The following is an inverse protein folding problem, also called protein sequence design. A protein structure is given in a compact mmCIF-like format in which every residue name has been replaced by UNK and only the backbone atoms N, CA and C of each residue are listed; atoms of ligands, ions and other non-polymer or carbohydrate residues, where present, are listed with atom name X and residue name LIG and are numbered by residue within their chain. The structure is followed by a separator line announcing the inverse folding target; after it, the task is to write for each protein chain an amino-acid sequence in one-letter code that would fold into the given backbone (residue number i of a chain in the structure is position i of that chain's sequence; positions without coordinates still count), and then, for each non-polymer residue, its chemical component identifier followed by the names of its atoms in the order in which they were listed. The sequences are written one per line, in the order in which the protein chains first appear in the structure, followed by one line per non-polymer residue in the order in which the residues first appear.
data_IF_655784620116
#
_entry.id   IF_655784620116
#
_cell.length_a   1.000
_cell.length_b   1.000
_cell.length_c   1.000
_cell.angle_alpha   90.00
_cell.angle_beta   90.00
_cell.angle_gamma   90.00
#
_symmetry.space_group_name_H-M   'P 1'
#
loop_
_entity.id
_entity.type
_entity.pdbx_description
1 polymer ?
#
# COMPACT_ATOMS: atom_id res chain seq x y z
N UNK A 1 -12.47 2.98 14.24
CA UNK A 1 -11.42 2.39 13.92
C UNK A 1 -11.95 1.79 12.26
N UNK A 2 -11.08 1.58 11.57
CA UNK A 2 -11.17 1.00 9.69
C UNK A 2 -11.35 -0.12 9.59
N UNK A 3 -12.78 -0.62 9.31
CA UNK A 3 -13.74 -1.52 9.52
C UNK A 3 -13.86 -2.25 7.78
N UNK A 4 -13.35 -2.11 7.00
CA UNK A 4 -13.53 -1.43 5.76
C UNK A 4 -13.23 -3.11 4.99
N UNK A 5 -13.99 -3.79 5.51
CA UNK A 5 -13.37 -5.04 4.73
C UNK A 5 -12.72 -6.00 5.15
N UNK A 6 -12.05 -7.08 4.36
CA UNK A 6 -10.65 -7.59 5.09
C UNK A 6 -9.72 -7.37 4.38
N UNK A 7 -8.62 -7.21 5.25
CA UNK A 7 -7.11 -6.50 4.80
C UNK A 7 -6.10 -8.01 4.48
N UNK A 8 -5.46 -7.64 3.95
CA UNK A 8 -5.03 -9.19 2.67
C UNK A 8 -3.40 -8.77 3.41
N UNK A 9 -2.98 -7.29 3.47
CA UNK A 9 -1.37 -6.93 3.90
C UNK A 9 -1.42 -5.99 4.73
N UNK A 10 -0.70 -6.03 5.79
CA UNK A 10 -0.56 -4.66 6.63
C UNK A 10 0.81 -4.03 6.83
N UNK A 11 1.43 -2.79 6.32
CA UNK A 11 2.84 -2.43 6.39
C UNK A 11 2.76 -1.49 7.25
N UNK A 12 3.72 -1.34 8.54
CA UNK A 12 4.21 -0.01 9.40
C UNK A 12 5.18 0.44 8.52
N UNK A 13 5.89 1.94 8.34
CA UNK A 13 6.59 2.43 7.79
C UNK A 13 7.84 2.28 9.24
N UNK A 14 9.27 2.24 8.84
CA UNK A 14 10.49 2.25 9.81
C UNK A 14 10.13 3.35 10.75
N UNK A 15 9.55 4.52 10.49
CA UNK A 15 9.50 5.38 11.91
C UNK A 15 8.03 5.23 12.31
N UNK A 16 7.36 4.26 12.59
CA UNK A 16 5.67 4.24 13.05
C UNK A 16 4.98 5.14 12.16
N UNK A 17 5.35 6.28 11.56
CA UNK A 17 3.90 7.52 10.70
C UNK A 17 3.10 6.54 10.30
N UNK A 18 3.49 5.47 9.34
CA UNK A 18 2.23 4.88 8.30
C UNK A 18 2.09 4.16 8.80
N UNK A 19 0.65 3.78 8.35
CA UNK A 19 0.24 2.06 8.02
C UNK A 19 -0.18 1.94 6.57
N UNK A 20 0.01 1.03 5.91
CA UNK A 20 -0.30 0.35 5.02
C UNK A 20 -1.16 -0.49 4.58
N UNK A 21 -2.68 -0.65 4.24
CA UNK A 21 -3.43 -1.61 3.89
C UNK A 21 -3.75 -1.62 3.05
N UNK A 22 -3.31 -3.45 1.95
CA UNK A 22 -4.02 -4.01 0.91
C UNK A 22 -5.33 -4.59 1.47
N UNK A 23 -5.93 -4.23 0.34
CA UNK A 23 -7.54 -4.55 0.52
C UNK A 23 -7.98 -5.78 -0.28
N UNK A 24 -8.71 -6.77 0.04
CA UNK A 24 -8.89 -7.96 -0.84
C UNK A 24 -9.17 -7.22 -2.17
N UNK A 25 -10.05 -6.22 -2.32
CA UNK A 25 -10.19 -5.80 -3.80
C UNK A 25 -8.75 -4.66 -4.24
N UNK A 26 -7.87 -5.11 -4.11
CA UNK A 26 -6.94 -4.47 -4.93
C UNK A 26 -6.56 -3.65 -4.92
N UNK A 27 -6.85 -2.79 -3.28
CA UNK A 27 -6.86 -1.04 -3.24
C UNK A 27 -5.45 -1.29 -2.20
N UNK A 28 -4.95 0.12 -2.41
CA UNK A 28 -4.16 -0.01 -1.65
C UNK A 28 -4.16 1.44 -0.70
N UNK A 29 -3.87 1.09 0.89
CA UNK A 29 -4.47 2.30 1.17
C UNK A 29 -3.38 2.99 2.01
N UNK A 30 -2.75 3.92 2.43
CA UNK A 30 -1.70 4.84 3.54
C UNK A 30 -2.56 5.90 4.40
N UNK A 31 -2.38 5.50 5.49
CA UNK A 31 -2.74 5.78 6.64
C UNK A 31 -2.08 6.53 7.92
N UNK A 32 -2.46 7.13 8.26
CA UNK A 32 -1.78 7.36 9.90
C UNK A 32 -1.71 6.50 10.29
N UNK A 33 -0.85 6.29 11.76
CA UNK A 33 -0.26 4.91 12.39
C UNK A 33 -1.33 4.75 13.44
N UNK A 34 -2.47 6.07 13.49
CA UNK A 34 -3.41 5.92 14.54
C UNK A 34 -4.59 5.81 13.73
N UNK A 35 -4.74 5.72 12.64
CA UNK A 35 -5.60 5.35 11.74
C UNK A 35 -7.02 6.42 11.93
N UNK A 36 -6.66 7.35 11.99
CA UNK A 36 -7.32 8.30 11.95
C UNK A 36 -7.77 9.14 10.89
N UNK A 37 -6.20 9.08 10.01
CA UNK A 37 -6.81 9.75 8.42
C UNK A 37 -6.10 8.58 7.66
N UNK A 38 -6.96 8.76 6.22
CA UNK A 38 -6.03 7.95 5.34
C UNK A 38 -5.98 9.13 4.43
N UNK A 39 -4.30 9.03 3.70
CA UNK A 39 -3.61 10.11 3.66
C UNK A 39 -3.65 9.89 1.97
N UNK A 40 -4.08 8.16 1.42
CA UNK A 40 -3.48 8.31 0.15
C UNK A 40 -4.87 6.94 -0.12
N UNK A 41 -5.07 6.65 -0.99
CA UNK A 41 -5.75 5.40 -1.91
C UNK A 41 -5.15 5.29 -3.50
N UNK A 42 -4.86 3.83 -3.69
CA UNK A 42 -4.27 3.90 -4.81
C UNK A 42 -5.18 2.29 -5.04
N UNK A 43 -5.58 2.33 -6.33
CA UNK A 43 -5.92 0.90 -7.04
C UNK A 43 -5.32 0.46 -7.91
N UNK A 44 -4.84 -0.79 -7.42
CA UNK A 44 -3.77 -1.43 -7.69
C UNK A 44 -3.90 -2.28 -9.26
N UNK A 45 -5.71 -2.60 -9.13
CA UNK A 45 -6.30 -3.33 -10.41
C UNK A 45 -5.74 -4.16 -10.66
N UNK A 46 -4.90 -5.05 -9.77
CA UNK A 46 -4.57 -5.85 -9.60
C UNK A 46 -5.30 -7.49 -9.07
N UNK A 47 -5.47 -8.23 -10.23
CA UNK A 47 -6.42 -9.33 -9.75
C UNK A 47 -5.96 -10.67 -8.69
N UNK A 48 -4.40 -10.48 -8.66
CA UNK A 48 -3.71 -11.35 -7.11
C UNK A 48 -3.27 -10.28 -6.82
N UNK A 49 -2.83 -11.24 -5.14
CA UNK A 49 -2.16 -10.79 -4.04
C UNK A 49 -1.13 -10.21 -4.36
N UNK A 50 0.04 -9.00 -3.94
CA UNK A 50 1.41 -8.56 -3.91
C UNK A 50 1.70 -10.09 -3.47
N UNK A 51 2.74 -10.24 -3.82
CA UNK A 51 4.47 -11.40 -3.54
C UNK A 51 4.86 -10.21 -2.22
N UNK A 52 5.01 -9.56 -2.67
CA UNK A 52 5.81 -8.79 -1.16
C UNK A 52 5.24 -7.12 -0.76
N UNK A 53 5.25 -6.82 -0.01
CA UNK A 53 4.73 -5.19 0.39
C UNK A 53 5.40 -4.55 1.62
N UNK A 54 6.22 -4.35 1.26
CA UNK A 54 7.18 -3.06 2.21
C UNK A 54 7.87 -1.63 1.71
N UNK A 55 7.98 -0.84 2.88
CA UNK A 55 8.32 0.13 3.18
C UNK A 55 9.37 0.30 2.72
N UNK A 56 9.71 1.54 1.56
CA UNK A 56 10.85 1.92 0.99
C UNK A 56 11.44 3.38 1.65
N UNK A 57 12.07 3.28 2.97
CA UNK A 57 12.25 4.00 3.68
C UNK A 57 10.62 4.74 4.38
N UNK A 58 10.52 5.94 4.52
CA UNK A 58 9.04 6.36 5.03
C UNK A 58 8.38 7.02 4.45
N UNK A 59 8.62 7.44 2.94
CA UNK A 59 8.18 7.70 1.87
C UNK A 59 7.42 7.30 0.75
N UNK A 60 7.60 5.98 0.72
CA UNK A 60 6.53 5.10 -0.23
C UNK A 60 6.94 3.30 0.10
N UNK A 61 5.75 2.84 -0.01
CA UNK A 61 5.76 1.32 -0.31
C UNK A 61 5.83 1.33 -1.38
N UNK A 62 6.59 0.08 -1.43
CA UNK A 62 6.42 -0.49 -2.97
C UNK A 62 5.83 -1.83 -2.24
N UNK A 63 5.19 -2.43 -3.62
CA UNK A 63 4.52 -3.66 -3.70
C UNK A 63 4.57 -4.03 -5.12
N UNK A 64 5.21 -5.66 -4.56
CA UNK A 64 5.87 -6.60 -6.11
C UNK A 64 4.81 -7.39 -6.36
N UNK A 65 4.58 -7.68 -7.84
CA UNK A 65 3.78 -8.89 -8.44
C UNK A 65 4.89 -9.63 -9.16
N UNK A 66 4.24 -10.75 -9.42
CA UNK A 66 5.29 -11.38 -10.83
C UNK A 66 5.96 -10.82 -11.53
N UNK A 67 5.66 -9.45 -12.14
CA UNK A 67 5.75 -9.07 -13.42
C UNK A 67 5.78 -7.62 -13.57
N UNK A 68 5.23 -6.85 -12.50
CA UNK A 68 4.64 -5.27 -11.96
C UNK A 68 5.56 -5.16 -10.52
N UNK A 69 6.00 -3.96 -10.67
CA UNK A 69 5.98 -3.21 -9.45
C UNK A 69 4.90 -1.68 -9.15
N UNK A 70 4.63 -1.63 -8.14
CA UNK A 70 3.83 -0.71 -7.51
C UNK A 70 4.33 0.17 -6.31
N UNK A 71 4.45 1.78 -6.79
CA UNK A 71 5.23 2.47 -5.50
C UNK A 71 3.87 3.43 -5.11
N UNK A 72 3.86 3.08 -4.07
CA UNK A 72 2.29 4.26 -3.53
C UNK A 72 2.97 5.16 -2.60
N UNK A 73 3.09 6.59 -2.11
CA UNK A 73 3.63 7.47 -1.09
C UNK A 73 2.42 7.70 -0.37
N UNK A 74 2.43 8.38 1.08
CA UNK A 74 1.34 9.19 1.80
C UNK A 74 0.76 10.20 1.21
N UNK A 75 1.40 11.06 0.92
CA UNK A 75 1.43 12.30 0.09
C UNK A 75 0.38 11.81 -1.79
N UNK A 76 0.13 10.57 -2.17
CA UNK A 76 -0.31 10.59 -3.19
C UNK A 76 -0.08 10.02 -4.24
N UNK A 77 1.17 9.85 -4.30
CA UNK A 77 2.19 9.64 -5.20
C UNK A 77 2.01 8.52 -5.16
N UNK A 78 1.75 7.87 -6.81
CA UNK A 78 1.94 6.62 -6.45
C UNK A 78 2.54 6.21 -8.54
N UNK A 79 3.20 5.63 -8.77
CA UNK A 79 4.02 4.87 -10.01
C UNK A 79 4.13 3.44 -10.00
N UNK A 80 3.67 3.05 -11.16
CA UNK A 80 3.84 1.37 -11.84
C UNK A 80 4.64 1.08 -12.63
N UNK A 81 5.45 0.24 -11.97
CA UNK A 81 6.74 -0.42 -13.45
C UNK A 81 6.11 -1.71 -13.75
N UNK A 82 6.08 -1.93 -15.02
CA UNK A 82 6.10 -3.54 -15.36
C UNK A 82 7.63 -4.21 -15.96
N UNK A 83 7.60 -5.22 -15.61
CA UNK A 83 8.80 -6.07 -15.79
C UNK A 83 8.76 -6.61 -17.19
N UNK A 84 9.62 -6.33 -18.12
CA UNK A 84 9.64 -6.72 -19.20
C UNK A 84 10.23 -8.20 -19.78
#
# INVERSE_FOLDING_TARGET
MLQNGPFKHIGVSPDGRFVTLYTEDGKVWVISSDFQNKLSEYDSKAKTLPKDMQWCGNSSVVLAWEDEIHMVGPNGVASKYVRL
#
